data_IF_396367083754
#
_entry.id   IF_396367083754
#
_cell.length_a   1.000
_cell.length_b   1.000
_cell.length_c   1.000
_cell.angle_alpha   90.00
_cell.angle_beta   90.00
_cell.angle_gamma   90.00
#
_symmetry.space_group_name_H-M   'P 1'
#
loop_
_entity.id
_entity.type
_entity.pdbx_description
1 polymer ?
#
# COMPACT_ATOMS: atom_id res chain seq x y z
N UNK A 1 14.34 -1.28 4.05
CA UNK A 1 14.60 0.08 3.10
C UNK A 1 12.98 0.06 3.16
N UNK A 2 12.64 1.67 3.52
CA UNK A 2 11.47 2.19 2.92
C UNK A 2 11.07 2.85 1.75
N UNK A 3 10.39 2.41 0.53
CA UNK A 3 10.01 2.88 -0.78
C UNK A 3 9.80 4.00 -0.88
N UNK A 4 8.69 4.75 -0.79
CA UNK A 4 7.54 5.54 -0.46
C UNK A 4 6.73 6.06 0.54
N UNK A 5 6.04 7.50 0.75
CA UNK A 5 5.47 7.81 1.54
C UNK A 5 4.36 8.78 1.23
N UNK A 6 3.15 8.63 1.70
CA UNK A 6 2.29 9.89 1.16
C UNK A 6 1.36 9.82 2.46
N UNK A 7 1.22 11.32 2.30
CA UNK A 7 0.67 12.26 3.53
C UNK A 7 -0.81 13.04 3.50
N UNK A 8 -1.71 13.10 4.20
CA UNK A 8 -2.75 14.44 3.85
C UNK A 8 -2.71 14.97 5.33
N UNK A 9 -2.97 14.45 6.62
CA UNK A 9 -2.67 14.71 7.73
C UNK A 9 -1.65 14.79 8.57
N UNK A 10 -1.29 15.32 9.30
CA UNK A 10 0.09 15.08 9.86
C UNK A 10 0.69 14.10 10.72
N UNK A 11 0.09 13.46 10.68
CA UNK A 11 -0.24 12.21 11.95
C UNK A 11 0.15 10.91 10.97
N UNK A 12 -0.91 10.76 9.91
CA UNK A 12 -1.62 9.21 9.60
C UNK A 12 -0.29 8.99 8.28
N UNK A 13 0.79 7.46 8.72
CA UNK A 13 1.43 7.67 7.46
C UNK A 13 1.34 6.02 7.31
N UNK A 14 1.43 5.91 5.50
CA UNK A 14 1.67 4.25 5.31
C UNK A 14 2.37 4.11 4.72
N UNK A 15 3.49 3.09 4.99
CA UNK A 15 4.83 2.65 4.46
C UNK A 15 4.67 1.01 4.06
N UNK A 16 4.85 0.54 3.01
CA UNK A 16 5.26 -0.45 2.17
C UNK A 16 6.59 -0.97 1.87
N UNK A 17 6.58 -2.32 3.05
CA UNK A 17 7.94 -2.97 2.64
C UNK A 17 8.05 -3.60 1.20
N UNK A 18 9.38 -4.49 0.74
CA UNK A 18 9.52 -5.33 0.25
C UNK A 18 9.11 -6.37 -0.29
N UNK A 19 8.50 -6.97 0.90
CA UNK A 19 7.51 -8.21 0.85
C UNK A 19 6.14 -7.66 0.70
N UNK A 20 5.44 -6.59 0.32
CA UNK A 20 4.28 -6.05 0.62
C UNK A 20 3.52 -6.00 2.18
N UNK A 21 4.39 -6.06 3.02
CA UNK A 21 4.02 -6.08 4.31
C UNK A 21 3.90 -4.15 4.86
N UNK A 22 2.36 -4.02 4.77
CA UNK A 22 1.90 -2.33 4.96
C UNK A 22 1.95 -2.29 6.76
N UNK A 23 2.67 -1.35 6.44
CA UNK A 23 2.80 -0.52 7.99
C UNK A 23 2.08 0.75 8.24
N UNK A 24 1.39 0.77 9.00
CA UNK A 24 0.75 2.49 9.80
C UNK A 24 1.40 2.91 10.41
N UNK A 25 1.58 4.07 10.77
CA UNK A 25 2.03 4.86 12.02
C UNK A 25 0.64 6.52 12.12
N UNK A 26 0.45 6.13 13.45
CA UNK A 26 -0.46 7.46 13.83
C UNK A 26 0.25 8.51 14.74
N UNK A 27 1.43 8.65 14.61
CA UNK A 27 2.11 9.42 15.53
C UNK A 27 3.52 10.30 14.58
N UNK A 28 3.12 10.20 13.68
CA UNK A 28 4.06 11.04 12.60
C UNK A 28 5.25 10.22 11.89
N UNK A 29 4.80 9.09 12.04
CA UNK A 29 6.27 8.01 11.80
C UNK A 29 7.08 7.50 12.92
N UNK A 30 7.17 8.02 13.91
CA UNK A 30 7.50 7.55 15.21
C UNK A 30 7.77 6.53 15.88
N UNK A 31 6.15 5.44 15.54
CA UNK A 31 6.01 4.22 15.89
C UNK A 31 5.65 3.65 14.51
N UNK A 32 5.63 2.59 14.40
CA UNK A 32 5.12 1.71 13.21
C UNK A 32 4.41 0.71 13.59
N UNK A 33 3.31 0.07 13.06
CA UNK A 33 2.64 -1.24 13.32
C UNK A 33 2.10 -2.05 12.23
N UNK A 34 2.56 -3.07 11.74
CA UNK A 34 2.01 -3.71 10.21
C UNK A 34 0.27 -3.94 10.80
N UNK A 35 0.40 -4.21 9.65
CA UNK A 35 -1.51 -4.08 9.36
C UNK A 35 -1.83 -5.11 8.42
N UNK A 36 -1.14 -5.23 7.56
CA UNK A 36 -1.55 -6.61 6.64
C UNK A 36 0.15 -6.99 5.59
N UNK A 37 -0.11 -7.73 5.09
CA UNK A 37 0.56 -7.82 3.61
C UNK A 37 -0.24 -7.95 2.45
N UNK A 38 0.00 -6.53 2.00
CA UNK A 38 -0.60 -6.53 0.14
C UNK A 38 -0.50 -7.75 -0.81
N UNK A 39 -1.61 -8.39 -1.15
CA UNK A 39 -1.34 -9.71 -2.02
C UNK A 39 -0.69 -8.91 -3.68
N UNK A 40 -0.29 -9.58 -4.44
CA UNK A 40 -0.09 -9.59 -5.68
C UNK A 40 1.54 -9.27 -6.02
N UNK A 41 2.28 -9.70 -4.91
CA UNK A 41 3.93 -9.92 -5.39
C UNK A 41 4.26 -8.62 -4.58
N UNK A 42 5.81 -8.04 -4.49
CA UNK A 42 6.64 -7.04 -4.54
C UNK A 42 5.80 -6.07 -4.99
N UNK A 43 5.41 -4.79 -4.03
CA UNK A 43 5.14 -3.93 -4.50
C UNK A 43 5.83 -2.89 -5.19
N UNK A 44 5.25 -1.99 -6.02
CA UNK A 44 6.05 -1.31 -6.89
C UNK A 44 5.42 0.73 -6.90
N UNK A 45 4.75 0.74 -6.10
CA UNK A 45 3.78 2.03 -5.56
C UNK A 45 3.00 2.10 -4.53
N UNK A 46 2.90 2.66 -3.13
CA UNK A 46 1.96 3.42 -2.39
C UNK A 46 1.22 4.50 -2.39
N UNK A 47 0.03 5.25 -2.56
CA UNK A 47 -0.22 6.20 -2.11
C UNK A 47 -1.77 6.04 -1.27
N UNK A 48 -1.76 7.17 -0.18
CA UNK A 48 -2.70 7.27 0.39
C UNK A 48 -3.42 8.50 0.46
N UNK A 49 -4.77 7.72 -0.44
CA UNK A 49 -5.58 8.68 -0.71
C UNK A 49 -6.63 9.54 0.22
N UNK A 50 -6.50 8.80 1.53
CA UNK A 50 -7.34 9.37 2.54
C UNK A 50 -6.56 8.61 3.93
N UNK A 51 -7.43 9.27 4.58
CA UNK A 51 -6.78 8.92 6.59
C UNK A 51 -7.09 6.92 6.51
N UNK A 52 -8.25 6.06 5.45
CA UNK A 52 -8.50 4.53 6.05
C UNK A 52 -8.28 4.49 4.38
N UNK A 53 -8.31 5.20 3.24
CA UNK A 53 -8.25 4.82 1.84
C UNK A 53 -6.87 4.35 1.02
N UNK A 54 -6.68 3.47 0.92
CA UNK A 54 -4.93 2.94 0.53
C UNK A 54 -4.60 2.77 -1.18
N UNK A 55 -4.00 2.98 -1.92
CA UNK A 55 -3.91 2.27 -3.22
C UNK A 55 -2.28 1.76 -2.97
N UNK A 56 -2.03 0.39 -3.96
CA UNK A 56 -0.99 -0.71 -3.63
C UNK A 56 -1.02 -0.96 -4.97
N UNK A 57 0.39 -0.22 -5.55
CA UNK A 57 0.53 -1.23 -6.92
C UNK A 57 1.74 -2.55 -7.11
N UNK A 58 1.34 -3.69 -7.30
CA UNK A 58 1.97 -4.63 -7.08
C UNK A 58 2.35 -5.49 -8.29
N UNK A 59 3.25 -6.55 -8.77
CA UNK A 59 3.23 -7.13 -10.00
C UNK A 59 2.23 -7.48 -10.73
N UNK A 60 1.47 -8.20 -9.95
CA UNK A 60 0.03 -8.29 -10.34
C UNK A 60 -0.94 -7.28 -10.74
N UNK A 61 -0.86 -6.54 -10.40
CA UNK A 61 -2.35 -5.30 -10.65
C UNK A 61 -2.25 -4.10 -9.65
N UNK A 62 -3.03 -3.69 -9.24
CA UNK A 62 -3.71 -2.38 -8.85
C UNK A 62 -4.46 -3.34 -7.13
N UNK A 63 -4.09 -2.73 -6.42
CA UNK A 63 -5.07 -3.04 -4.94
C UNK A 63 -5.57 -1.89 -3.91
N UNK A 64 -6.68 -1.64 -3.50
CA UNK A 64 -7.51 -0.66 -3.07
C UNK A 64 -7.79 -1.29 -1.91
N UNK A 65 -7.29 -0.63 -0.28
CA UNK A 65 -8.01 -0.40 0.70
C UNK A 65 -9.40 0.53 1.29
N UNK A 66 -10.08 0.48 1.69
CA UNK A 66 -10.88 1.38 2.42
C UNK A 66 -10.89 1.20 3.80
N UNK A 67 -10.15 0.54 4.75
CA UNK A 67 -10.43 0.14 5.66
C UNK A 67 -8.78 0.28 6.60
N UNK A 68 -8.10 1.41 6.27
CA UNK A 68 -6.85 1.47 6.55
C UNK A 68 -5.51 0.62 6.51
N UNK A 69 -6.34 -0.26 5.56
CA UNK A 69 -5.08 -1.41 4.90
C UNK A 69 -5.48 -2.78 5.40
N UNK A 70 -6.91 -3.03 6.33
CA UNK A 70 -6.51 -4.60 6.79
C UNK A 70 -6.99 -4.82 5.83
N UNK A 71 -7.96 -5.05 4.56
CA UNK A 71 -8.37 -5.69 3.54
C UNK A 71 -8.35 -4.93 2.42
N UNK A 72 -7.68 -6.00 1.45
CA UNK A 72 -7.53 -5.20 0.10
C UNK A 72 -8.49 -5.71 -1.21
N UNK A 73 -8.80 -4.75 -1.92
CA UNK A 73 -9.65 -5.75 -3.53
C UNK A 73 -8.77 -5.20 -4.10
N UNK A 74 -8.39 -6.43 -5.50
CA UNK A 74 -8.18 -5.88 -6.70
C UNK A 74 -8.61 -5.18 -7.40
N UNK A 75 -8.88 -3.65 -7.75
CA UNK A 75 -9.34 -3.02 -8.90
C UNK A 75 -9.11 -3.09 -9.95
N UNK A 76 -7.39 -3.17 -10.64
CA UNK A 76 -7.38 -3.54 -11.75
C UNK A 76 -5.74 -4.74 -11.72
N UNK A 77 -6.20 -5.56 -12.95
CA UNK A 77 -4.99 -6.22 -13.25
C UNK A 77 -3.83 -6.16 -13.76
N UNK A 78 -2.83 -6.43 -13.93
CA UNK A 78 -1.84 -6.41 -14.92
C UNK A 78 -2.07 -7.48 -15.74
N UNK A 79 -2.44 -7.70 -16.78
CA UNK A 79 -2.99 -8.48 -18.24
C UNK A 79 -1.03 -8.26 -18.71
N UNK A 80 -0.57 -9.85 -18.53
CA UNK A 80 0.01 -10.37 -19.48
C UNK A 80 -0.02 -9.78 -21.03
N UNK A 81 -0.15 -8.97 -21.49
CA UNK A 81 -0.22 -9.08 -23.29
C UNK A 81 0.64 -9.85 -23.61
N UNK A 82 0.95 -10.78 -23.87
CA UNK A 82 1.86 -11.83 -24.50
C UNK A 82 2.10 -11.47 -25.80
N UNK A 83 3.19 -10.75 -25.85
CA UNK A 83 4.09 -10.70 -27.39
C UNK A 83 4.30 -9.29 -27.56
N UNK A 84 5.63 -9.36 -27.65
CA UNK A 84 6.11 -8.40 -28.82
C UNK A 84 7.86 -9.23 -28.93
#
# INVERSE_FOLDING_TARGET
MLAFLSWKTADVLYGIGPAGDLNHSTDGGTTWKKVSTVPGGPPQALTAVGAEHVLAATQDGVHESKDGGKTFRKRLAVESSGGH
#
